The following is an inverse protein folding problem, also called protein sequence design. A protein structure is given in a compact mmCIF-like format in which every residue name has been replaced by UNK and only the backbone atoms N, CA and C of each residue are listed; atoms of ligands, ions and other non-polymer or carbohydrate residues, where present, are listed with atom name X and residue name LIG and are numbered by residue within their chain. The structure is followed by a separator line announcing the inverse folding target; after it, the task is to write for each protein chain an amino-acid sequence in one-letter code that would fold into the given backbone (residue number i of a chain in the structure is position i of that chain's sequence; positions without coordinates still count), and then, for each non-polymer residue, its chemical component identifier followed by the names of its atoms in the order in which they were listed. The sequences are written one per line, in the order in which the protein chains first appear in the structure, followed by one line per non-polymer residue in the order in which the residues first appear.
data_IF_396029289514
#
_entry.id   IF_396029289514
#
_cell.length_a   1.000
_cell.length_b   1.000
_cell.length_c   1.000
_cell.angle_alpha   90.00
_cell.angle_beta   90.00
_cell.angle_gamma   90.00
#
_symmetry.space_group_name_H-M   'P 1'
#
loop_
_entity.id
_entity.type
_entity.pdbx_description
1 polymer ?
#
# COMPACT_ATOMS: atom_id res chain seq x y z
N UNK A 1 8.20 -16.44 -1.91
CA UNK A 1 6.88 -16.65 -1.40
C UNK A 1 6.21 -15.98 -1.62
N UNK A 2 4.75 -16.02 -1.35
CA UNK A 2 3.91 -14.77 -1.17
C UNK A 2 4.03 -13.77 -0.35
N UNK A 3 4.22 -14.07 0.90
CA UNK A 3 4.35 -13.08 2.36
C UNK A 3 5.32 -12.36 1.77
N UNK A 4 6.22 -12.94 1.28
CA UNK A 4 7.99 -11.99 0.99
C UNK A 4 7.19 -10.88 -0.59
N UNK A 5 6.85 -11.79 -0.98
CA UNK A 5 6.09 -10.52 -2.42
C UNK A 5 5.40 -9.31 -1.80
N UNK A 6 4.26 -9.84 -0.63
CA UNK A 6 3.63 -8.82 0.09
C UNK A 6 4.68 -7.85 0.95
N UNK A 7 5.84 -8.30 1.34
CA UNK A 7 6.68 -7.02 2.44
C UNK A 7 7.56 -6.78 1.06
N UNK A 8 7.43 -6.96 0.26
CA UNK A 8 9.18 -6.09 -1.01
C UNK A 8 8.02 -5.23 -1.87
N UNK A 9 7.18 -5.88 -2.49
CA UNK A 9 6.59 -5.48 -3.60
C UNK A 9 5.02 -4.11 -2.68
N UNK A 10 4.23 -5.58 -2.85
CA UNK A 10 2.99 -5.02 -2.09
C UNK A 10 2.68 -3.64 -1.08
N UNK A 11 3.36 -4.01 -0.34
CA UNK A 11 2.92 -3.05 0.89
C UNK A 11 3.77 -1.82 0.46
N UNK A 12 4.58 -1.72 0.02
CA UNK A 12 5.69 -0.16 -0.74
C UNK A 12 4.36 0.30 -1.63
N UNK A 13 4.11 -0.35 -1.99
CA UNK A 13 3.31 0.10 -3.22
C UNK A 13 2.03 0.46 -2.40
N UNK A 14 1.52 -0.12 -1.86
CA UNK A 14 0.36 0.91 -1.38
C UNK A 14 0.44 1.80 -0.75
N UNK A 15 1.54 1.98 0.68
CA UNK A 15 1.96 2.92 1.40
C UNK A 15 2.00 4.16 0.20
N UNK A 16 2.73 4.00 -0.74
CA UNK A 16 3.27 4.75 -1.60
C UNK A 16 1.61 5.36 -2.44
N UNK A 17 1.06 4.54 -3.01
CA UNK A 17 -0.34 5.36 -3.14
C UNK A 17 -0.87 5.99 -2.29
N UNK A 18 -0.99 5.57 -1.10
CA UNK A 18 -1.96 5.82 0.10
C UNK A 18 -1.30 7.68 0.16
N UNK A 19 -0.19 7.71 0.61
CA UNK A 19 1.08 9.09 0.36
C UNK A 19 0.54 9.67 -0.21
N UNK A 20 0.55 9.52 -2.00
CA UNK A 20 0.43 10.33 -3.40
C UNK A 20 -0.83 11.12 -2.85
N UNK A 21 -1.95 9.79 -2.85
CA UNK A 21 -3.66 10.34 -2.98
C UNK A 21 -3.42 11.44 -1.40
N UNK A 22 -3.07 11.17 -0.30
CA UNK A 22 -2.90 12.59 0.91
C UNK A 22 -2.88 13.11 0.47
N UNK A 23 -1.61 13.33 0.21
CA UNK A 23 -0.42 14.93 -0.60
C UNK A 23 -1.71 15.31 -1.96
N UNK A 24 -2.17 15.09 -2.62
CA UNK A 24 -3.22 15.27 -3.72
C UNK A 24 -4.23 15.63 -2.87
N UNK A 25 -5.18 15.44 -1.78
CA UNK A 25 -5.73 16.12 -0.72
C UNK A 25 -5.46 17.14 0.14
N UNK A 26 -4.64 18.00 -0.05
CA UNK A 26 -3.74 18.54 0.86
C UNK A 26 -3.19 18.43 2.26
N UNK A 27 -3.21 17.16 2.23
CA UNK A 27 -2.36 16.94 3.75
C UNK A 27 -1.24 17.20 4.20
N UNK A 28 -0.65 17.69 5.30
CA UNK A 28 0.85 17.54 5.66
C UNK A 28 1.62 16.44 6.00
N UNK A 29 2.83 16.50 5.27
CA UNK A 29 3.34 15.04 5.28
C UNK A 29 3.57 14.41 6.87
N UNK A 30 3.74 15.36 7.51
CA UNK A 30 3.85 15.36 9.05
C UNK A 30 2.97 14.59 9.60
N UNK A 31 1.55 14.68 9.36
CA UNK A 31 0.64 13.93 9.31
C UNK A 31 0.28 12.49 8.95
N UNK A 32 0.58 12.82 7.54
CA UNK A 32 0.85 11.34 6.57
C UNK A 32 1.59 10.83 7.53
N UNK A 33 2.81 11.23 7.92
CA UNK A 33 3.97 10.15 8.58
C UNK A 33 3.61 9.76 9.91
N UNK A 34 2.50 10.44 10.75
CA UNK A 34 2.46 9.93 11.85
C UNK A 34 1.05 8.75 11.57
N UNK A 35 -0.02 9.24 10.83
CA UNK A 35 -0.97 8.57 10.51
C UNK A 35 -0.95 7.09 9.67
N UNK A 36 1.02 7.06 9.07
CA UNK A 36 0.94 5.80 8.28
C UNK A 36 1.83 4.93 8.88
N UNK A 37 2.51 5.31 10.56
CA UNK A 37 3.38 4.94 11.05
C UNK A 37 4.90 5.01 10.52
N UNK A 38 5.44 5.72 9.16
CA UNK A 38 6.16 6.22 8.84
C UNK A 38 7.25 7.72 9.08
N UNK A 39 8.48 7.65 8.41
CA UNK A 39 9.05 8.99 8.82
C UNK A 39 9.16 9.47 8.03
N UNK A 40 8.90 11.47 7.96
CA UNK A 40 8.47 12.04 7.17
C UNK A 40 9.33 11.91 5.82
N UNK A 41 10.90 11.68 5.77
CA UNK A 41 11.60 10.91 4.91
C UNK A 41 11.05 9.95 4.18
N UNK A 42 10.59 9.07 4.63
CA UNK A 42 9.39 7.81 3.75
C UNK A 42 8.82 8.52 3.20
N UNK A 43 7.85 9.51 3.75
CA UNK A 43 6.80 10.34 2.67
C UNK A 43 7.60 10.73 1.68
N UNK A 44 8.30 11.99 1.89
CA UNK A 44 8.79 12.63 0.78
C UNK A 44 9.58 11.50 -0.20
N UNK A 45 9.94 10.35 0.03
CA UNK A 45 10.37 9.24 -1.08
C UNK A 45 8.88 8.83 -1.63
N UNK A 46 7.93 8.56 -1.20
CA UNK A 46 6.76 8.00 -2.12
C UNK A 46 6.29 9.07 -2.89
N UNK A 47 6.61 10.67 -3.18
CA UNK A 47 6.39 11.39 -3.44
C UNK A 47 7.25 11.43 -4.68
N UNK A 48 8.11 11.06 -4.61
CA UNK A 48 9.46 11.01 -5.55
C UNK A 48 8.34 10.50 -7.10
N UNK A 49 8.98 10.75 -8.27
CA UNK A 49 8.71 10.03 -9.37
C UNK A 49 9.02 8.05 -9.39
N UNK A 50 7.87 7.54 -10.25
CA UNK A 50 8.57 5.66 -9.96
C UNK A 50 9.71 5.43 -10.78
N UNK A 51 10.64 4.24 -10.02
CA UNK A 51 11.90 4.28 -10.60
C UNK A 51 12.17 2.80 -10.57
N UNK A 52 12.32 2.30 -11.05
CA UNK A 52 12.84 0.92 -11.08
C UNK A 52 13.36 0.07 -9.77
N UNK A 53 14.32 1.11 -9.34
CA UNK A 53 14.88 0.70 -8.23
C UNK A 53 14.07 0.80 -6.52
N UNK A 54 12.88 1.25 -6.78
CA UNK A 54 11.86 1.12 -5.91
C UNK A 54 11.63 -0.58 -5.98
N UNK A 55 10.97 -1.19 -5.38
CA UNK A 55 10.27 -2.66 -5.10
C UNK A 55 9.07 -1.95 -5.86
N UNK A 56 8.35 -0.87 -4.73
CA UNK A 56 6.56 -0.73 -4.59
C UNK A 56 6.79 -0.45 -6.23
N UNK A 57 8.11 0.99 -6.89
CA UNK A 57 7.49 1.24 -7.98
C UNK A 57 7.25 0.07 -9.54
N UNK A 58 7.72 -0.60 -9.21
CA UNK A 58 7.53 -2.64 -10.28
C UNK A 58 5.88 -2.75 -10.14
N UNK A 59 5.23 -2.41 -9.09
CA UNK A 59 3.45 -2.92 -8.94
C UNK A 59 2.88 -1.64 -9.60
N UNK A 60 2.20 -1.95 -10.64
CA UNK A 60 1.29 -1.36 -11.33
C UNK A 60 -0.44 -1.78 -10.63
N UNK A 61 -0.71 -0.16 -10.05
CA UNK A 61 -2.29 -0.89 -8.65
C UNK A 61 -3.08 -0.16 -9.86
N UNK A 62 -4.22 -1.28 -10.49
CA UNK A 62 -4.71 -1.09 -11.62
C UNK A 62 -6.57 0.06 -10.70
N UNK A 63 -6.94 0.14 -11.58
CA UNK A 63 -7.72 1.68 -11.05
C UNK A 63 -8.80 1.44 -9.65
N UNK A 64 -9.52 -0.12 -10.44
CA UNK A 64 -10.44 -0.76 -9.57
C UNK A 64 -9.67 -0.82 -7.51
N UNK A 65 -8.88 -1.15 -7.36
CA UNK A 65 -7.75 -1.35 -6.33
C UNK A 65 -7.46 0.16 -6.19
N UNK A 66 -7.48 1.23 -6.63
CA UNK A 66 -6.60 2.84 -6.40
C UNK A 66 -8.37 3.00 -6.04
N UNK A 67 -9.36 3.12 -6.35
CA UNK A 67 -10.11 3.43 -6.29
C UNK A 67 -10.66 3.02 -4.09
N UNK A 68 -9.98 2.04 -3.72
CA UNK A 68 -10.70 1.27 -2.55
C UNK A 68 -9.04 1.69 -2.08
N UNK A 69 -7.95 1.73 -2.19
CA UNK A 69 -7.35 3.11 -1.73
C UNK A 69 -7.16 4.34 -1.48
N UNK A 70 -8.19 5.46 -2.45
CA UNK A 70 -8.85 6.15 -2.29
C UNK A 70 -9.86 6.30 -1.07
N UNK A 71 -10.35 4.92 -0.55
CA UNK A 71 -11.94 4.96 0.02
C UNK A 71 -11.34 4.77 1.52
N UNK A 72 -9.90 3.74 1.90
CA UNK A 72 -9.08 4.11 2.88
C UNK A 72 -8.39 5.33 3.13
N UNK A 73 -8.00 6.05 2.04
CA UNK A 73 -6.99 7.12 2.78
C UNK A 73 -8.15 8.03 3.32
N UNK A 74 -9.36 8.03 3.00
CA UNK A 74 -10.67 8.84 3.56
C UNK A 74 -10.97 8.37 4.61
N UNK A 75 -11.22 7.03 5.44
CA UNK A 75 -11.03 6.57 6.29
C UNK A 75 -10.20 6.95 7.78
N UNK A 76 -9.11 6.68 7.17
CA UNK A 76 -7.89 6.66 8.07
C UNK A 76 -7.31 8.62 8.46
N UNK A 77 -7.70 9.34 7.34
CA UNK A 77 -7.65 10.88 7.82
C UNK A 77 -8.80 11.32 8.57
N UNK A 78 -9.90 10.80 8.39
CA UNK A 78 -11.21 10.98 9.04
C UNK A 78 -10.98 10.60 10.42
N UNK A 79 -10.57 9.49 10.91
CA UNK A 79 -10.49 9.16 12.13
C UNK A 79 -9.06 10.28 12.61
N UNK A 80 -8.19 10.23 12.15
CA UNK A 80 -7.17 11.37 12.52
C UNK A 80 -8.02 12.56 12.70
N UNK A 81 -8.90 13.45 11.74
CA UNK A 81 -9.51 14.46 12.01
C UNK A 81 -10.26 14.26 13.27
N UNK A 82 -10.84 13.79 13.69
CA UNK A 82 -11.53 13.63 14.81
C UNK A 82 -10.76 13.51 16.20
N UNK A 83 -9.26 13.06 15.84
CA UNK A 83 -8.61 13.06 17.52
C UNK A 83 -8.92 11.68 17.57
N UNK A 84 -8.99 10.63 17.23
CA UNK A 84 -9.37 9.66 17.90
C UNK A 84 -7.63 9.20 18.42
N UNK A 85 -7.67 7.73 19.65
CA UNK A 85 -6.56 7.95 19.96
C UNK A 85 -5.43 7.18 18.94
N UNK A 86 -4.22 7.32 19.32
CA UNK A 86 -3.09 7.24 18.14
C UNK A 86 -3.15 5.69 18.17
N UNK A 87 -3.10 5.02 18.71
CA UNK A 87 -3.51 3.22 18.41
C UNK A 87 -4.58 2.65 17.83
N UNK A 88 -5.76 3.62 17.96
CA UNK A 88 -6.96 3.33 17.52
C UNK A 88 -6.73 3.90 15.39
N UNK A 89 -5.83 4.91 15.38
CA UNK A 89 -5.79 5.03 13.56
C UNK A 89 -5.38 4.66 13.45
N UNK A 90 -3.80 3.69 13.89
CA UNK A 90 -2.95 2.81 13.67
C UNK A 90 -3.69 1.40 13.45
N UNK A 91 -4.57 0.48 14.29
CA UNK A 91 -5.22 0.07 14.19
C UNK A 91 -5.81 0.09 12.77
N UNK A 92 -6.69 1.07 12.42
CA UNK A 92 -7.95 1.64 11.61
C UNK A 92 -6.91 1.47 9.74
N UNK A 93 -5.72 1.83 10.29
CA UNK A 93 -4.91 1.86 9.28
C UNK A 93 -4.10 0.24 8.73
N UNK A 94 -3.58 -0.54 9.55
CA UNK A 94 -3.50 -1.81 9.54
C UNK A 94 -4.22 -2.38 8.89
N UNK A 95 -5.96 -2.06 9.38
CA UNK A 95 -6.67 -2.94 8.92
C UNK A 95 -7.33 -2.32 7.81
N UNK A 96 -7.05 -1.45 7.08
CA UNK A 96 -7.35 -0.69 5.92
C UNK A 96 -6.34 -1.63 4.78
N UNK A 97 -4.93 -1.53 5.28
CA UNK A 97 -3.78 -2.32 4.65
C UNK A 97 -3.90 -3.39 4.16
N UNK A 98 -4.75 -3.91 5.72
CA UNK A 98 -4.79 -5.74 4.93
C UNK A 98 -6.03 -6.12 3.58
N UNK A 99 -6.82 -4.78 4.57
CA UNK A 99 -8.42 -4.98 3.16
C UNK A 99 -7.73 -4.62 1.65
N UNK A 100 -6.80 -3.89 1.55
CA UNK A 100 -6.16 -3.64 0.58
C UNK A 100 -5.32 -4.94 -0.04
N UNK A 101 -4.62 -5.41 0.95
CA UNK A 101 -4.38 -6.67 0.08
C UNK A 101 -4.72 -7.86 -0.09
N UNK A 102 -5.62 -8.18 0.42
CA UNK A 102 -7.01 -9.57 0.35
C UNK A 102 -7.54 -9.10 -0.89
N UNK A 103 -7.58 -7.75 -1.28
CA UNK A 103 -8.43 -7.44 -2.72
C UNK A 103 -7.39 -7.59 -3.79
N UNK A 104 -6.38 -6.88 -3.49
CA UNK A 104 -5.08 -7.64 -4.59
C UNK A 104 -4.60 -9.03 -4.58
N UNK A 105 -4.67 -9.92 -3.85
CA UNK A 105 -4.80 -10.83 -4.01
C UNK A 105 -5.78 -11.98 -4.38
N UNK A 106 -7.12 -11.70 -4.08
CA UNK A 106 -8.64 -12.06 -4.50
C UNK A 106 -8.56 -12.15 -6.65
N UNK A 107 -7.92 -10.43 -6.54
CA UNK A 107 -7.45 -9.93 -8.54
C UNK A 107 -6.35 -10.92 -8.64
N UNK A 108 -5.50 -11.40 -8.49
CA UNK A 108 -4.29 -12.44 -8.73
C UNK A 108 -3.16 -11.39 -8.87
N UNK A 109 -3.36 -10.06 -8.37
CA UNK A 109 -2.36 -9.40 -8.88
C UNK A 109 -0.66 -9.75 -8.08
N UNK A 110 -0.76 -10.06 -6.53
CA UNK A 110 0.28 -11.02 -5.98
C UNK A 110 0.94 -12.16 -6.94
N UNK A 111 -0.34 -13.01 -7.22
CA UNK A 111 0.11 -14.19 -8.29
C UNK A 111 1.03 -13.80 -9.62
N UNK A 112 0.84 -12.51 -9.99
CA UNK A 112 1.58 -12.06 -11.22
C UNK A 112 2.75 -11.38 -10.74
N UNK A 113 2.84 -10.67 -9.94
CA UNK A 113 4.34 -10.05 -9.23
C UNK A 113 5.06 -11.15 -9.01
N UNK A 114 4.27 -12.38 -8.02
CA UNK A 114 5.44 -13.40 -7.88
C UNK A 114 5.71 -14.40 -9.45
N UNK A 115 5.53 -14.49 -9.68
CA UNK A 115 5.76 -15.08 -11.50
C UNK A 115 6.55 -14.01 -11.73
N UNK A 116 6.84 -13.13 -11.96
CA UNK A 116 7.53 -11.54 -12.12
C UNK A 116 9.14 -12.03 -11.92
N UNK A 117 8.69 -12.27 -10.04
CA UNK A 117 10.31 -11.83 -9.34
C UNK A 117 10.67 -13.30 -8.81
N UNK A 118 9.71 -14.08 -8.86
CA UNK A 118 10.39 -15.10 -8.66
C UNK A 118 10.79 -15.74 -9.15
N UNK A 119 12.19 -16.32 -9.18
CA UNK A 119 12.68 -17.36 -10.30
C UNK A 119 12.44 -18.89 -9.94
N UNK A 120 12.17 -19.87 -11.15
CA UNK A 120 11.57 -21.31 -10.84
C UNK A 120 9.97 -21.52 -10.53
N UNK A 121 9.30 -20.35 -10.90
CA UNK A 121 7.72 -20.74 -10.86
C UNK A 121 7.21 -21.51 -11.18
N UNK A 122 6.56 -22.80 -11.11
CA UNK A 122 5.55 -23.76 -12.20
C UNK A 122 4.63 -22.42 -12.88
N UNK A 123 3.94 -22.81 -13.95
CA UNK A 123 3.27 -22.05 -14.49
C UNK A 123 1.76 -22.48 -14.31
N UNK A 124 1.73 -23.50 -13.80
CA UNK A 124 0.00 -24.23 -12.75
C UNK A 124 0.13 -23.71 -10.83
N UNK A 125 1.34 -23.03 -10.55
CA UNK A 125 1.36 -22.55 -9.30
C UNK A 125 0.10 -21.69 -8.63
N UNK A 126 -0.38 -22.81 -7.71
CA UNK A 126 -1.63 -22.15 -7.04
C UNK A 126 -1.23 -21.58 -5.65
N UNK A 127 0.53 -21.56 -5.05
CA UNK A 127 0.85 -20.79 -3.86
C UNK A 127 0.01 -20.18 -3.32
N UNK A 128 -0.23 -19.02 -4.14
CA UNK A 128 -0.75 -17.14 -3.85
C UNK A 128 -2.29 -17.55 -3.34
N UNK A 129 -3.00 -19.05 -4.07
CA UNK A 129 -4.25 -18.64 -3.39
C UNK A 129 -4.97 -18.93 -2.18
#
# INVERSE_FOLDING_TARGET
MPQEVEVWYIIPAVRRELTRIMIDNDIAQKNIADMLGVTEPAVTQYKLEKSKRSRGDQVEIPPNVRAEIETSADRIHKAWLEKEEDEHVYELMTREINRIIDIMRDEGIICEIHREHCENVAEDCKACK
#
